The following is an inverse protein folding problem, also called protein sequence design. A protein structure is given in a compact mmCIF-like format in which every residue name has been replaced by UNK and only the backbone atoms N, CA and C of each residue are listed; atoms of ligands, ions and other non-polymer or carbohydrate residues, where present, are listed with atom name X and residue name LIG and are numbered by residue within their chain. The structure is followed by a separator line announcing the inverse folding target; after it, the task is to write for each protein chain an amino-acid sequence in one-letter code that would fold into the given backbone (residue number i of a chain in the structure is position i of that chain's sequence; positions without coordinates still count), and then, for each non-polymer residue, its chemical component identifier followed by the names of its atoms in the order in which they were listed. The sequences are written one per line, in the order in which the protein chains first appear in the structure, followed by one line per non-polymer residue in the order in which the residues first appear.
data_IF_108804700944
#
_entry.id   IF_108804700944
#
_cell.length_a   1.000
_cell.length_b   1.000
_cell.length_c   1.000
_cell.angle_alpha   90.00
_cell.angle_beta   90.00
_cell.angle_gamma   90.00
#
_symmetry.space_group_name_H-M   'P 1'
#
loop_
_entity.id
_entity.type
_entity.pdbx_description
1 polymer ?
#
# COMPACT_ATOMS: atom_id res chain seq x y z
N UNK A 1 -13.43 5.53 16.46
CA UNK A 1 -12.34 4.17 16.02
C UNK A 1 -13.28 3.10 15.08
N UNK A 2 -14.21 2.87 15.13
CA UNK A 2 -15.00 2.39 13.74
C UNK A 2 -15.13 3.57 12.99
N UNK A 3 -14.65 4.23 12.68
CA UNK A 3 -14.87 4.98 12.00
C UNK A 3 -13.39 5.21 10.52
N UNK A 4 -12.64 5.47 11.35
CA UNK A 4 -10.97 4.99 10.25
C UNK A 4 -10.70 3.18 9.81
N UNK A 5 -11.40 2.36 10.38
CA UNK A 5 -11.08 1.18 10.29
C UNK A 5 -12.36 0.90 9.10
N UNK A 6 -13.09 0.94 8.95
CA UNK A 6 -14.52 1.21 7.88
C UNK A 6 -13.97 1.87 6.60
N UNK A 7 -13.05 3.07 6.74
CA UNK A 7 -13.17 4.09 5.76
C UNK A 7 -11.64 3.81 5.07
N UNK A 8 -10.61 2.80 5.66
CA UNK A 8 -9.38 2.40 5.18
C UNK A 8 -9.91 1.21 3.99
N UNK A 9 -10.61 0.26 4.70
CA UNK A 9 -11.41 -1.00 4.13
C UNK A 9 -12.25 -0.67 3.13
N UNK A 10 -12.70 0.33 3.50
CA UNK A 10 -13.86 0.57 2.43
C UNK A 10 -12.98 1.26 0.57
N UNK A 11 -12.08 2.18 1.24
CA UNK A 11 -10.81 2.72 -0.04
C UNK A 11 -10.16 2.12 -0.29
N UNK A 12 -9.92 1.04 0.04
CA UNK A 12 -9.04 0.04 -0.70
C UNK A 12 -9.37 -0.80 -1.41
N UNK A 13 -10.85 -1.27 -0.74
CA UNK A 13 -11.68 -2.23 -1.70
C UNK A 13 -12.32 -1.97 -2.68
N UNK A 14 -12.57 -0.37 -2.64
CA UNK A 14 -12.91 0.16 -3.66
C UNK A 14 -12.06 0.54 -4.85
N UNK A 15 -11.05 1.16 -4.38
CA UNK A 15 -9.57 1.27 -4.97
C UNK A 15 -8.79 -0.04 -5.70
N UNK A 16 -8.32 -1.22 -4.74
CA UNK A 16 -7.82 -2.09 -5.47
C UNK A 16 -9.19 -3.09 -5.86
N UNK A 17 -10.19 -3.39 -5.96
CA UNK A 17 -11.22 -4.52 -5.77
C UNK A 17 -11.13 -5.77 -5.48
N UNK A 18 -11.18 -6.46 -6.78
CA UNK A 18 -10.78 -8.35 -6.57
C UNK A 18 -8.83 -8.15 -6.44
N UNK A 19 -7.95 -7.01 -6.62
CA UNK A 19 -6.64 -7.30 -6.19
C UNK A 19 -6.06 -6.80 -5.18
N UNK A 20 -7.52 -6.51 -3.94
CA UNK A 20 -7.35 -6.22 -2.72
C UNK A 20 -6.43 -7.12 -1.67
N UNK A 21 -5.20 -6.99 -1.49
CA UNK A 21 -4.31 -7.60 -0.70
C UNK A 21 -4.06 -9.40 -1.42
N UNK A 22 -3.79 -8.90 -2.90
CA UNK A 22 -3.20 -9.79 -3.71
C UNK A 22 -1.66 -9.30 -4.44
N UNK A 23 -0.95 -10.04 -4.55
CA UNK A 23 0.70 -9.89 -5.00
C UNK A 23 0.68 -9.82 -6.70
N UNK A 24 1.52 -8.86 -6.91
CA UNK A 24 1.33 -8.94 -8.39
C UNK A 24 2.91 -9.17 -9.45
N UNK A 25 2.77 -8.91 -10.57
CA UNK A 25 3.97 -9.12 -10.94
C UNK A 25 3.43 -8.98 -12.56
N UNK A 26 4.44 -7.72 -12.41
CA UNK A 26 3.61 -6.39 -13.41
C UNK A 26 2.47 -5.64 -13.19
N UNK A 27 1.49 -6.37 -14.15
CA UNK A 27 0.18 -6.09 -13.47
C UNK A 27 -1.03 -7.34 -13.03
N UNK A 28 0.07 -8.63 -13.19
CA UNK A 28 -0.68 -10.07 -13.48
C UNK A 28 -0.84 -10.45 -11.69
N UNK A 29 -1.64 -10.71 -11.18
CA UNK A 29 -1.88 -11.07 -9.51
C UNK A 29 -1.63 -12.55 -9.78
N UNK A 30 -0.79 -12.86 -8.53
CA UNK A 30 0.41 -14.34 -8.81
C UNK A 30 -0.30 -14.74 -7.38
N UNK A 31 -0.85 -14.39 -5.95
CA UNK A 31 -1.00 -15.18 -5.29
C UNK A 31 -1.10 -14.35 -3.85
N UNK A 32 -1.73 -14.66 -2.54
CA UNK A 32 -1.75 -13.55 -1.75
C UNK A 32 -0.71 -12.94 -1.00
N UNK A 33 -1.34 -11.60 -0.67
CA UNK A 33 -0.01 -10.96 0.53
C UNK A 33 0.72 -11.56 1.38
N UNK A 34 2.16 -11.34 1.27
CA UNK A 34 2.92 -11.53 2.94
C UNK A 34 2.09 -10.56 4.03
N UNK A 35 2.26 -11.05 5.54
CA UNK A 35 1.51 -9.93 6.42
C UNK A 35 2.66 -8.65 6.06
N UNK A 36 4.02 -8.40 6.28
CA UNK A 36 4.43 -7.45 6.01
C UNK A 36 4.09 -6.13 4.84
N UNK A 37 3.40 -6.98 3.91
CA UNK A 37 3.40 -6.38 2.23
C UNK A 37 1.59 -5.43 2.92
N UNK A 38 0.45 -6.87 3.69
CA UNK A 38 -0.74 -6.16 3.86
C UNK A 38 -0.89 -5.30 4.89
N UNK A 39 0.59 -5.16 5.79
CA UNK A 39 0.84 -3.75 7.39
C UNK A 39 1.08 -2.84 6.36
N UNK A 40 2.30 -2.66 4.99
CA UNK A 40 2.49 -1.93 4.32
C UNK A 40 1.31 -1.18 3.89
N UNK A 41 0.57 -1.79 3.26
CA UNK A 41 -0.45 -1.06 2.22
C UNK A 41 -2.02 -0.63 2.97
N UNK A 42 -2.33 -1.02 3.95
CA UNK A 42 -2.93 -0.77 4.92
C UNK A 42 -3.00 0.53 5.49
N UNK A 43 -1.59 0.37 6.49
CA UNK A 43 -1.40 1.59 7.40
C UNK A 43 -0.39 2.52 6.26
N UNK A 44 0.58 2.39 6.04
CA UNK A 44 0.84 3.35 4.57
C UNK A 44 -0.32 4.28 3.93
N UNK A 45 -1.31 3.39 3.12
CA UNK A 45 -2.39 4.28 2.49
C UNK A 45 -2.95 4.90 4.04
N UNK A 46 -3.56 4.48 4.88
CA UNK A 46 -4.03 5.04 5.64
C UNK A 46 -3.15 6.27 6.51
N UNK A 47 -2.05 6.86 6.65
CA UNK A 47 -1.63 7.43 7.12
C UNK A 47 -1.60 8.89 6.28
N UNK A 48 -1.71 8.27 4.42
CA UNK A 48 -1.97 9.33 3.21
C UNK A 48 -3.80 9.56 2.87
N UNK A 49 -4.64 8.97 3.43
CA UNK A 49 -5.92 8.58 3.23
C UNK A 49 -6.72 10.05 3.21
N UNK A 50 -6.46 10.67 3.46
CA UNK A 50 -6.80 12.41 3.65
C UNK A 50 -6.87 13.08 3.11
N UNK A 51 -5.11 12.87 2.52
CA UNK A 51 -4.73 13.59 1.22
C UNK A 51 -5.12 13.18 -0.36
N UNK A 52 -5.52 11.81 -0.26
CA UNK A 52 -5.65 10.58 -1.28
C UNK A 52 -6.87 10.55 -2.24
N UNK A 53 -7.81 10.49 -0.99
CA UNK A 53 -9.09 10.76 -1.32
C UNK A 53 -10.17 10.50 -2.17
N UNK A 54 -9.56 11.88 -2.68
CA UNK A 54 -10.02 12.68 -4.36
C UNK A 54 -8.98 12.27 -4.98
N UNK A 55 -8.31 11.43 -4.95
CA UNK A 55 -7.29 10.65 -6.56
C UNK A 55 -8.35 9.74 -7.05
N UNK A 56 -8.51 9.60 -8.50
CA UNK A 56 -8.98 8.45 -9.32
C UNK A 56 -8.53 7.15 -8.72
N UNK A 57 -8.88 6.04 -8.78
CA UNK A 57 -8.91 5.25 -8.36
C UNK A 57 -7.26 4.15 -9.22
N UNK A 58 -7.64 4.22 -10.15
CA UNK A 58 -6.85 3.38 -10.87
C UNK A 58 -5.15 4.05 -10.80
N UNK A 59 -4.69 5.43 -10.73
CA UNK A 59 -3.22 6.39 -10.31
C UNK A 59 -3.35 5.57 -9.03
N UNK A 60 -4.16 5.37 -8.00
CA UNK A 60 -3.72 4.83 -7.12
C UNK A 60 -3.45 3.44 -6.66
N UNK A 61 -4.07 2.66 -7.41
CA UNK A 61 -4.10 1.15 -7.47
C UNK A 61 -2.75 0.72 -8.02
N UNK A 62 -2.28 1.76 -9.32
CA UNK A 62 -0.98 1.66 -10.15
C UNK A 62 0.20 1.73 -9.26
N UNK A 63 0.16 2.98 -8.79
CA UNK A 63 1.05 3.53 -7.60
C UNK A 63 1.42 2.39 -6.42
N UNK A 64 0.17 1.71 -6.07
CA UNK A 64 0.53 0.85 -4.69
C UNK A 64 1.04 -0.45 -5.63
N UNK A 65 0.72 -1.11 -6.85
CA UNK A 65 0.95 -1.90 -7.70
C UNK A 65 2.91 -2.01 -7.87
N UNK A 66 3.32 -0.90 -8.27
CA UNK A 66 4.74 -0.63 -8.90
C UNK A 66 5.55 -0.16 -7.47
N UNK A 67 5.05 0.08 -6.22
CA UNK A 67 6.14 0.38 -5.31
C UNK A 67 6.28 -0.82 -4.47
N UNK A 68 5.24 -1.82 -4.03
CA UNK A 68 5.87 -3.19 -3.47
C UNK A 68 6.48 -3.86 -4.13
N UNK A 69 6.62 -3.58 -5.75
CA UNK A 69 7.48 -4.26 -6.52
C UNK A 69 9.19 -3.64 -6.79
N UNK A 70 9.32 -2.48 -5.97
CA UNK A 70 10.37 -1.64 -6.18
C UNK A 70 11.48 -2.47 -5.32
N UNK A 71 12.70 -2.17 -4.96
CA UNK A 71 13.94 -2.87 -4.82
C UNK A 71 13.94 -2.50 -3.20
N UNK A 72 13.50 -1.06 -3.26
CA UNK A 72 13.16 -0.18 -1.61
C UNK A 72 12.20 -1.00 -0.91
N UNK A 73 11.22 -1.26 -1.57
CA UNK A 73 10.28 -1.60 -0.36
C UNK A 73 10.93 -3.08 -0.37
N UNK A 74 11.16 -4.15 -1.17
CA UNK A 74 11.74 -5.43 -1.03
C UNK A 74 12.77 -5.29 0.07
N UNK A 75 13.36 -4.36 0.43
CA UNK A 75 14.70 -4.27 1.32
C UNK A 75 13.79 -3.94 2.39
N UNK A 76 12.76 -3.54 2.39
CA UNK A 76 11.98 -3.63 3.80
C UNK A 76 11.21 -4.81 3.90
N UNK A 77 10.90 -5.83 3.29
CA UNK A 77 10.19 -6.86 3.34
C UNK A 77 10.80 -8.69 3.53
N UNK A 78 11.89 -8.26 3.01
CA UNK A 78 12.93 -9.65 3.32
C UNK A 78 13.28 -9.73 3.98
N UNK A 79 14.70 -10.08 4.51
CA UNK A 79 15.29 -10.52 6.27
C UNK A 79 15.23 -9.92 6.46
N UNK A 80 14.48 -9.81 7.88
CA UNK A 80 14.61 -9.04 9.21
C UNK A 80 13.30 -8.14 9.33
N UNK A 81 12.65 -8.32 8.37
CA UNK A 81 11.16 -7.55 8.39
C UNK A 81 10.56 -7.30 9.49
N UNK A 82 10.62 -8.69 10.62
CA UNK A 82 10.50 -7.82 11.95
C UNK A 82 11.20 -6.90 12.78
N UNK A 83 11.93 -6.35 12.48
CA UNK A 83 12.94 -5.18 13.41
C UNK A 83 12.23 -4.15 13.02
N UNK A 84 11.87 -3.49 13.28
CA UNK A 84 10.96 -2.02 14.29
C UNK A 84 11.36 -1.32 12.85
N UNK A 85 12.74 -0.56 12.87
CA UNK A 85 12.67 0.17 11.65
C UNK A 85 12.55 -0.45 10.03
N UNK A 86 12.41 -1.45 9.63
CA UNK A 86 12.05 -2.29 8.46
C UNK A 86 10.19 -2.00 8.67
N UNK A 87 9.53 -2.31 9.53
CA UNK A 87 7.99 -2.19 9.65
C UNK A 87 7.77 -0.30 9.14
N UNK A 88 8.36 0.23 10.02
CA UNK A 88 8.32 1.75 9.65
C UNK A 88 9.09 2.08 8.33
N UNK A 89 9.66 1.64 7.68
CA UNK A 89 10.32 2.03 6.36
C UNK A 89 9.39 1.39 5.05
N UNK A 90 8.83 0.31 5.67
CA UNK A 90 7.90 -0.30 4.17
C UNK A 90 6.61 0.75 4.72
N UNK A 91 6.05 1.35 5.74
CA UNK A 91 5.09 2.07 5.77
C UNK A 91 5.09 3.34 5.39
N UNK A 92 5.98 3.77 5.48
CA UNK A 92 6.85 5.13 4.51
C UNK A 92 6.80 5.09 3.92
N UNK A 93 7.18 3.86 3.06
CA UNK A 93 7.86 4.03 1.88
C UNK A 93 5.83 3.84 0.65
N UNK A 94 5.22 3.34 1.32
CA UNK A 94 3.43 3.69 0.50
C UNK A 94 3.32 5.10 0.72
N UNK A 95 3.36 5.08 1.88
CA UNK A 95 2.63 6.96 2.34
C UNK A 95 3.69 7.60 1.34
N UNK A 96 4.40 7.78 1.24
CA UNK A 96 5.21 8.77 0.32
C UNK A 96 4.79 8.33 -0.93
N UNK A 97 4.71 7.35 -1.51
CA UNK A 97 4.84 6.87 -3.23
C UNK A 97 3.38 7.43 -3.48
N UNK A 98 2.17 7.36 -1.94
CA UNK A 98 0.92 7.74 -2.49
C UNK A 98 1.08 9.31 -2.25
N UNK A 99 1.47 9.96 -1.67
CA UNK A 99 1.68 11.54 -1.15
C UNK A 99 2.34 12.40 -2.95
N UNK A 100 2.92 11.73 -3.44
CA UNK A 100 3.69 11.90 -4.76
C UNK A 100 2.27 12.45 -5.73
N UNK A 101 1.29 11.39 -6.00
CA UNK A 101 0.37 11.69 -6.77
C UNK A 101 -0.53 12.85 -6.16
N UNK A 102 -0.26 13.76 -5.61
CA UNK A 102 -0.86 15.46 -4.91
C UNK A 102 -0.06 16.25 -6.16
N UNK A 103 1.35 15.74 -6.15
CA UNK A 103 2.21 16.82 -6.96
C UNK A 103 2.12 16.70 -8.69
N UNK A 104 1.46 15.73 -8.91
CA UNK A 104 1.44 15.57 -10.72
C UNK A 104 0.30 15.98 -10.92
#
# INVERSE_FOLDING_TARGET
MDDEFNKIFEFLSNTLGEGAFVKYRGDKPIGGLAPAYYEAITVGTLNALDQICNIPSEPVKQKIIDTVQTEEFRNNTGSGANKLSKLEGRIKIIQDALLELINE
#
